data_IF_514380517302
#
_entry.id   IF_514380517302
#
_cell.length_a   1.000
_cell.length_b   1.000
_cell.length_c   1.000
_cell.angle_alpha   90.00
_cell.angle_beta   90.00
_cell.angle_gamma   90.00
#
_symmetry.space_group_name_H-M   'P 1'
#
loop_
_entity.id
_entity.type
_entity.pdbx_description
1 polymer ?
#
# COMPACT_ATOMS: atom_id res chain seq x y z
N UNK A 1 -8.45 -5.53 -3.00
CA UNK A 1 -7.34 -5.88 -4.02
C UNK A 1 -6.61 -6.50 -2.66
N UNK A 2 -5.92 -7.55 -2.81
CA UNK A 2 -5.11 -8.06 -1.68
C UNK A 2 -3.64 -7.92 -1.50
N UNK A 3 -2.98 -7.32 -2.18
CA UNK A 3 -1.88 -7.16 -2.53
C UNK A 3 -1.47 -5.78 -1.77
N UNK A 4 -2.73 -4.79 -1.73
CA UNK A 4 -2.48 -3.53 -0.45
C UNK A 4 -3.08 -3.96 0.87
N UNK A 5 -3.24 -4.89 1.02
CA UNK A 5 -3.27 -5.40 2.43
C UNK A 5 -2.39 -6.23 2.53
N UNK A 6 -1.56 -6.45 2.25
CA UNK A 6 0.06 -7.39 2.05
C UNK A 6 1.35 -6.15 2.48
N UNK A 7 0.99 -4.75 1.82
CA UNK A 7 1.74 -3.77 2.23
C UNK A 7 2.71 -3.75 3.98
N UNK A 8 1.73 -4.29 4.41
CA UNK A 8 1.93 -4.07 5.93
C UNK A 8 2.81 -5.26 6.59
N UNK A 9 2.92 -6.53 5.89
CA UNK A 9 3.34 -7.75 6.06
C UNK A 9 4.57 -8.29 5.00
N UNK A 10 4.55 -7.60 4.35
CA UNK A 10 5.51 -8.13 3.15
C UNK A 10 5.66 -7.01 2.19
N UNK A 11 5.89 -5.82 2.93
CA UNK A 11 6.21 -4.71 2.02
C UNK A 11 6.92 -5.00 0.40
N UNK A 12 7.82 -5.26 0.30
CA UNK A 12 8.88 -4.98 -0.66
C UNK A 12 8.14 -6.53 -1.84
N UNK A 13 7.50 -7.53 -1.04
CA UNK A 13 6.92 -8.25 -2.47
C UNK A 13 5.43 -7.50 -2.76
N UNK A 14 4.81 -6.95 -1.91
CA UNK A 14 3.70 -6.42 -2.05
C UNK A 14 3.58 -4.95 -2.91
N UNK A 15 4.01 -4.32 -3.01
CA UNK A 15 4.62 -3.08 -3.80
C UNK A 15 5.39 -3.56 -5.02
N UNK A 16 5.92 -5.19 -5.31
CA UNK A 16 6.48 -5.17 -6.36
C UNK A 16 5.27 -5.51 -6.78
N UNK A 17 4.34 -6.50 -6.63
CA UNK A 17 3.01 -6.97 -7.24
C UNK A 17 2.22 -5.68 -8.01
N UNK A 18 2.52 -4.74 -7.34
CA UNK A 18 0.90 -3.50 -7.43
C UNK A 18 2.19 -2.94 -8.57
N UNK A 19 3.27 -2.62 -8.81
CA UNK A 19 3.79 -1.72 -9.42
C UNK A 19 3.95 -2.65 -11.11
N UNK A 20 3.71 -3.87 -10.83
CA UNK A 20 3.54 -4.45 -12.04
C UNK A 20 1.95 -4.33 -12.65
N UNK A 21 1.33 -4.41 -11.93
CA UNK A 21 -0.14 -4.19 -12.09
C UNK A 21 -0.59 -2.60 -12.56
N UNK A 22 0.14 -1.77 -11.97
CA UNK A 22 0.22 0.07 -12.08
C UNK A 22 0.47 0.35 -13.67
N UNK A 23 1.30 -1.09 -14.70
CA UNK A 23 1.49 -0.28 -15.68
C UNK A 23 0.53 -0.92 -16.67
N UNK A 24 -0.41 -1.59 -16.29
CA UNK A 24 -2.07 -1.98 -17.11
C UNK A 24 -2.72 -0.60 -17.77
N UNK A 25 -3.91 -1.27 -17.71
CA UNK A 25 -5.09 -0.11 -17.49
C UNK A 25 -6.01 -0.02 -17.49
N UNK A 26 -6.97 0.45 -17.07
CA UNK A 26 -8.42 0.37 -16.24
C UNK A 26 -8.11 0.58 -14.70
N UNK A 27 -9.35 -0.13 -14.27
CA UNK A 27 -9.30 0.22 -12.84
C UNK A 27 -8.42 -0.67 -12.01
N UNK A 28 -8.36 -1.29 -12.12
CA UNK A 28 -7.14 -2.66 -11.52
C UNK A 28 -5.69 -1.30 -11.24
N UNK A 29 -5.42 -1.17 -12.53
CA UNK A 29 -4.31 -0.05 -12.86
C UNK A 29 -4.12 1.26 -11.79
N UNK A 30 -5.06 1.67 -12.00
CA UNK A 30 -5.88 3.09 -11.24
C UNK A 30 -5.47 2.43 -9.30
N UNK A 31 -6.29 2.16 -9.27
CA UNK A 31 -6.46 0.98 -7.91
C UNK A 31 -4.62 1.07 -7.31
N UNK A 32 -4.04 -0.08 -7.80
CA UNK A 32 -2.48 0.26 -7.70
C UNK A 32 -1.90 0.57 -7.52
N UNK A 33 -1.88 2.05 -8.19
CA UNK A 33 -1.21 3.35 -8.14
C UNK A 33 -1.80 3.86 -7.60
N UNK A 34 -2.72 4.56 -6.74
CA UNK A 34 -3.62 4.90 -5.66
C UNK A 34 -3.15 4.53 -4.89
N UNK A 35 -3.04 3.04 -4.57
CA UNK A 35 -2.41 2.59 -3.65
C UNK A 35 -0.97 2.58 -2.71
N UNK A 36 -0.49 2.39 -4.30
CA UNK A 36 1.19 3.37 -4.39
C UNK A 36 1.48 4.21 -3.65
N UNK A 37 0.73 5.55 -4.23
CA UNK A 37 0.95 6.88 -3.66
C UNK A 37 0.53 6.73 -2.36
N UNK A 38 -0.45 6.31 -1.77
CA UNK A 38 -1.00 6.50 -0.13
C UNK A 38 -0.06 5.87 0.58
N UNK A 39 0.79 4.55 0.16
CA UNK A 39 1.76 4.27 0.54
C UNK A 39 2.92 5.43 0.77
N UNK A 40 3.51 5.71 -0.04
CA UNK A 40 4.60 6.53 -0.17
C UNK A 40 4.11 8.32 0.91
N UNK A 41 3.20 8.33 0.55
CA UNK A 41 2.64 9.59 1.47
C UNK A 41 2.60 9.32 2.94
N UNK A 42 2.84 8.20 3.80
CA UNK A 42 2.45 7.66 4.88
C UNK A 42 1.07 7.70 5.66
N UNK A 43 0.13 8.11 4.87
CA UNK A 43 -1.34 8.28 5.06
C UNK A 43 -1.87 6.92 5.79
N UNK A 44 -1.00 5.60 4.89
CA UNK A 44 -1.45 4.06 5.66
C UNK A 44 -0.20 3.73 6.52
N UNK A 45 0.83 4.77 7.39
CA UNK A 45 1.51 4.20 8.57
C UNK A 45 0.26 4.41 9.74
N UNK A 46 -0.45 3.76 9.96
CA UNK A 46 -0.79 2.73 11.18
C UNK A 46 -0.55 2.64 11.69
N UNK A 47 1.34 3.36 12.40
CA UNK A 47 1.43 2.96 13.73
C UNK A 47 0.13 3.35 14.40
N UNK A 48 -0.34 2.48 15.02
CA UNK A 48 -0.99 2.80 16.22
C UNK A 48 -0.47 4.26 17.02
N UNK A 49 -0.51 5.02 17.11
CA UNK A 49 0.32 6.08 18.12
C UNK A 49 0.22 5.44 19.69
N UNK A 50 1.09 4.68 19.85
CA UNK A 50 1.54 4.48 21.49
C UNK A 50 0.28 5.42 21.87
N UNK A 51 -0.66 4.79 22.51
CA UNK A 51 -1.43 5.50 23.61
C UNK A 51 -0.55 5.57 24.99
N UNK A 52 -0.02 6.73 24.99
CA UNK A 52 0.78 7.25 26.23
C UNK A 52 -0.10 6.55 27.62
N UNK A 53 0.01 6.12 27.85
CA UNK A 53 -0.20 5.02 29.29
C UNK A 53 1.04 4.52 29.69
N UNK A 54 1.50 5.74 30.48
CA UNK A 54 2.90 5.78 31.32
C UNK A 54 2.75 7.30 31.95
#
# INVERSE_FOLDING_TARGET
MAAVYLLRYRTAEAKAVLLEIAKGEGLAAFEASEALKRWEEGTWALDPTEDVAG
#
